data_IF_322539908761
#
_entry.id   IF_322539908761
#
_cell.length_a   1.000
_cell.length_b   1.000
_cell.length_c   1.000
_cell.angle_alpha   90.00
_cell.angle_beta   90.00
_cell.angle_gamma   90.00
#
_symmetry.space_group_name_H-M   'P 1'
#
loop_
_entity.id
_entity.type
_entity.pdbx_description
1 polymer ?
#
# COMPACT_ATOMS: atom_id res chain seq x y z
N UNK A 1 18.12 14.21 -1.49
CA UNK A 1 17.03 14.95 -0.37
C UNK A 1 15.55 14.73 -1.37
N UNK A 2 14.68 13.93 -0.46
CA UNK A 2 13.34 14.10 -0.79
C UNK A 2 12.67 15.39 -0.15
N UNK A 3 11.91 16.33 -1.45
CA UNK A 3 11.92 17.75 -1.17
C UNK A 3 10.15 17.43 -0.84
N UNK A 4 9.46 17.00 0.77
CA UNK A 4 8.40 17.11 0.52
C UNK A 4 8.51 18.54 1.89
N UNK A 5 6.91 18.50 2.07
CA UNK A 5 6.76 19.99 3.37
C UNK A 5 6.95 19.02 4.71
N UNK A 6 7.82 19.43 5.61
CA UNK A 6 8.29 19.11 6.80
C UNK A 6 6.98 19.31 7.73
N UNK A 7 6.65 18.33 8.75
CA UNK A 7 5.42 18.61 9.27
C UNK A 7 4.21 17.78 8.70
N UNK A 8 3.92 18.09 7.30
CA UNK A 8 2.52 17.48 6.63
C UNK A 8 2.68 15.89 7.01
N UNK A 9 1.42 15.17 6.63
CA UNK A 9 1.40 13.93 7.25
C UNK A 9 1.28 12.87 5.65
N UNK A 10 1.87 11.94 6.08
CA UNK A 10 1.19 10.58 5.09
C UNK A 10 0.28 9.42 5.91
N UNK A 11 -0.52 8.74 4.65
CA UNK A 11 -0.91 8.02 5.28
C UNK A 11 -1.37 6.55 4.20
N UNK A 12 -0.56 5.88 3.98
CA UNK A 12 -0.77 4.13 3.58
C UNK A 12 -1.98 3.76 3.30
N UNK A 13 -2.10 3.16 2.57
CA UNK A 13 -3.50 2.41 1.80
C UNK A 13 -2.87 1.46 1.00
N UNK A 14 -3.19 -0.05 1.63
CA UNK A 14 -3.06 -1.40 0.61
C UNK A 14 -4.14 -1.94 0.22
N UNK A 15 -4.38 -2.11 -1.12
CA UNK A 15 -5.29 -3.20 -0.90
C UNK A 15 -5.36 -4.92 -0.63
N UNK A 16 -5.85 -5.99 -0.54
CA UNK A 16 -6.34 -6.82 0.11
C UNK A 16 -4.91 -7.75 -0.50
N UNK A 17 -4.54 -8.45 0.41
CA UNK A 17 -3.77 -9.23 -0.76
C UNK A 17 -2.24 -8.52 -1.24
N UNK A 18 -2.27 -7.68 -1.29
CA UNK A 18 -1.03 -6.81 -1.28
C UNK A 18 0.43 -6.79 -0.47
N UNK A 19 0.05 -6.57 0.60
CA UNK A 19 0.69 -6.26 1.51
C UNK A 19 1.56 -7.69 1.75
N UNK A 20 1.03 -8.46 1.89
CA UNK A 20 1.26 -10.03 1.94
C UNK A 20 2.84 -10.50 1.10
N UNK A 21 2.35 -9.75 -0.55
CA UNK A 21 3.10 -9.72 -1.64
C UNK A 21 4.54 -8.86 -1.87
N UNK A 22 4.24 -8.04 -0.98
CA UNK A 22 5.26 -6.57 -1.16
C UNK A 22 6.84 -6.56 -0.58
N UNK A 23 6.54 -7.42 0.28
CA UNK A 23 8.04 -7.54 1.22
C UNK A 23 8.30 -6.83 2.15
N UNK A 24 9.77 -6.25 1.80
CA UNK A 24 10.24 -4.98 2.50
C UNK A 24 9.63 -4.23 1.17
N UNK A 25 9.35 -3.84 0.42
CA UNK A 25 8.85 -2.60 -0.40
C UNK A 25 7.49 -1.72 0.48
N UNK A 26 6.79 -2.75 0.98
CA UNK A 26 5.70 -2.12 1.99
C UNK A 26 6.27 -0.54 3.36
N UNK A 27 7.35 -0.95 2.96
CA UNK A 27 8.38 0.34 3.85
C UNK A 27 8.75 1.23 3.19
N UNK A 28 8.52 1.70 1.70
CA UNK A 28 8.98 2.64 1.09
C UNK A 28 8.59 4.12 1.46
N UNK A 29 7.17 3.70 1.84
CA UNK A 29 6.37 5.58 2.10
C UNK A 29 6.77 5.60 3.35
N UNK A 30 6.97 4.74 4.72
CA UNK A 30 7.60 5.04 5.73
C UNK A 30 9.12 5.58 5.75
N UNK A 31 10.11 4.98 5.07
CA UNK A 31 11.42 5.51 5.21
C UNK A 31 10.97 7.05 4.14
N UNK A 32 10.66 6.98 3.03
CA UNK A 32 10.20 8.50 2.54
C UNK A 32 10.03 9.53 3.47
N UNK A 33 9.04 9.32 4.64
CA UNK A 33 8.51 10.23 5.36
C UNK A 33 9.53 10.75 6.28
N UNK A 34 10.50 9.15 7.06
CA UNK A 34 11.44 9.69 7.89
C UNK A 34 12.56 10.55 7.17
N UNK A 35 13.17 10.36 6.05
CA UNK A 35 13.94 10.98 4.78
C UNK A 35 13.35 12.37 4.76
N UNK A 36 12.07 13.07 4.63
CA UNK A 36 11.56 13.67 4.33
C UNK A 36 11.39 14.91 5.71
N UNK A 37 11.14 14.50 7.01
CA UNK A 37 10.54 15.32 7.98
C UNK A 37 8.78 15.29 7.79
N UNK A 38 8.61 13.79 7.17
CA UNK A 38 7.03 13.76 7.56
C UNK A 38 6.44 13.33 8.22
N UNK A 39 4.67 13.04 8.76
CA UNK A 39 4.85 11.98 10.03
C UNK A 39 3.59 11.45 9.14
N UNK A 40 4.35 10.03 9.36
CA UNK A 40 3.79 8.24 9.04
C UNK A 40 2.77 8.66 9.77
N UNK A 41 1.34 8.77 9.35
CA UNK A 41 0.29 7.96 10.71
C UNK A 41 -0.25 6.66 10.29
N UNK A 42 0.50 6.27 10.16
CA UNK A 42 0.09 4.42 9.71
C UNK A 42 -0.05 3.78 8.48
N UNK A 43 -0.55 2.75 8.46
CA UNK A 43 -0.98 1.86 7.42
C UNK A 43 -2.54 1.41 7.60
N UNK A 44 -3.40 1.16 6.32
CA UNK A 44 -4.44 0.65 6.39
C UNK A 44 -4.76 -0.68 5.32
N UNK A 45 -5.40 -1.06 5.67
CA UNK A 45 -5.38 -2.56 4.60
C UNK A 45 -7.08 -2.95 4.40
N UNK A 46 -7.20 -2.23 2.86
CA UNK A 46 -8.91 -2.96 2.52
C UNK A 46 -9.12 -4.69 2.72
N UNK A 47 -9.61 -5.04 3.71
CA UNK A 47 -10.09 -6.30 4.18
C UNK A 47 -11.44 -6.91 2.64
N UNK A 48 -11.54 -5.84 1.94
CA UNK A 48 -12.39 -6.20 0.97
C UNK A 48 -11.94 -6.51 -0.18
N UNK A 49 -11.87 -7.30 -1.15
CA UNK A 49 -10.87 -7.45 -2.21
C UNK A 49 -11.07 -8.86 -2.93
N UNK A 50 -10.86 -9.18 -4.04
CA UNK A 50 -10.65 -10.39 -4.83
C UNK A 50 -9.56 -10.97 -4.79
N UNK A 51 -9.83 -12.16 -4.57
CA UNK A 51 -8.21 -13.13 -4.15
C UNK A 51 -7.43 -12.89 -5.23
N UNK A 52 -6.11 -13.42 -5.33
CA UNK A 52 -5.27 -13.44 -6.33
C UNK A 52 -5.82 -14.98 -7.03
N UNK A 53 -5.71 -14.63 -8.42
CA UNK A 53 -6.31 -16.00 -9.49
C UNK A 53 -5.28 -17.12 -9.49
N UNK A 54 -3.97 -16.99 -9.57
CA UNK A 54 -3.09 -17.79 -9.48
C UNK A 54 -1.97 -17.70 -8.15
N UNK A 55 -2.29 -18.92 -7.14
CA UNK A 55 -1.65 -18.03 -6.04
C UNK A 55 0.16 -18.75 -5.80
N UNK A 56 -0.06 -19.80 -6.56
CA UNK A 56 1.64 -20.34 -6.75
C UNK A 56 2.45 -19.38 -7.26
N UNK A 57 2.18 -18.09 -7.66
CA UNK A 57 2.87 -16.91 -8.46
C UNK A 57 3.01 -15.73 -7.88
N UNK A 58 3.82 -16.43 -6.75
CA UNK A 58 3.59 -14.36 -6.17
C UNK A 58 3.63 -13.39 -6.51
N UNK A 59 4.87 -13.38 -7.83
CA UNK A 59 4.77 -12.10 -8.77
C UNK A 59 3.84 -11.77 -9.32
N UNK A 60 3.00 -12.34 -10.14
CA UNK A 60 1.97 -12.44 -10.48
C UNK A 60 0.60 -12.04 -9.61
N UNK A 61 0.32 -12.51 -8.59
CA UNK A 61 -0.44 -12.27 -7.03
C UNK A 61 0.46 -10.69 -6.43
N UNK A 62 1.40 -10.50 -6.36
CA UNK A 62 1.65 -8.52 -6.51
C UNK A 62 0.97 -8.00 -7.47
N UNK A 63 1.31 -7.82 -8.96
CA UNK A 63 1.13 -7.33 -9.85
C UNK A 63 -0.95 -7.45 -9.71
N UNK A 64 -1.63 -8.08 -9.26
CA UNK A 64 -2.91 -8.22 -9.84
C UNK A 64 -3.49 -7.66 -8.41
N UNK A 65 -2.68 -7.89 -7.16
CA UNK A 65 -2.98 -6.90 -5.88
C UNK A 65 -2.82 -5.45 -6.11
N UNK A 66 -1.33 -5.51 -7.01
CA UNK A 66 -1.38 -3.51 -7.02
C UNK A 66 -1.81 -2.76 -7.61
N UNK A 67 -2.76 -2.88 -8.35
CA UNK A 67 -3.88 -2.31 -8.91
C UNK A 67 -4.97 -2.26 -8.71
N UNK A 68 -5.34 -3.17 -7.55
CA UNK A 68 -6.54 -3.33 -6.62
C UNK A 68 -7.40 -1.58 -6.32
N UNK A 69 -8.65 -1.99 -6.83
CA UNK A 69 -9.05 -0.80 -5.86
C UNK A 69 -8.95 -0.69 -4.69
N UNK A 70 -9.12 0.61 -3.51
CA UNK A 70 -8.91 0.51 -2.38
C UNK A 70 -10.45 1.32 -1.70
N UNK A 71 -10.83 0.65 -0.64
CA UNK A 71 -11.71 2.07 -0.22
C UNK A 71 -13.33 2.47 -0.97
N UNK A 72 -13.41 1.40 -2.34
CA UNK A 72 -14.00 1.26 -3.21
C UNK A 72 -16.00 0.51 -2.42
N UNK A 73 -16.62 1.65 -2.06
CA UNK A 73 -17.96 1.27 -1.85
C UNK A 73 -18.69 0.88 -2.76
N UNK A 74 -18.84 -0.42 -3.26
CA UNK A 74 -19.77 -1.53 -4.04
C UNK A 74 -21.29 -1.02 -3.98
N UNK A 75 -21.70 -0.05 -3.84
CA UNK A 75 -22.95 1.02 -3.63
C UNK A 75 -23.41 1.75 -4.83
N UNK A 76 -23.93 1.29 -5.89
CA UNK A 76 -24.37 1.84 -7.06
C UNK A 76 -26.03 2.24 -6.26
#
# INVERSE_FOLDING_TARGET
>A
MLFMDRESSVMEFFPKGWLENAGVGQYAHHWMADQSGMKHQGAWWDPIGKDCPSPQDHLQCFLFHKDGMVGHNETC
#
